data_IF_017031146447
#
_entry.id   IF_017031146447
#
_cell.length_a   1.000
_cell.length_b   1.000
_cell.length_c   1.000
_cell.angle_alpha   90.00
_cell.angle_beta   90.00
_cell.angle_gamma   90.00
#
_symmetry.space_group_name_H-M   'P 1'
#
loop_
_entity.id
_entity.type
_entity.pdbx_description
1 polymer ?
#
# COMPACT_ATOMS: atom_id res chain seq x y z
N UNK A 1 2.06 10.13 -2.95
CA UNK A 1 2.70 10.72 -1.79
C UNK A 1 1.46 11.92 -1.12
N UNK A 2 1.21 12.00 0.32
CA UNK A 2 1.16 13.37 0.60
C UNK A 2 1.83 13.29 2.26
N UNK A 3 1.36 14.69 2.71
CA UNK A 3 1.24 15.18 4.29
C UNK A 3 0.67 14.68 5.00
N UNK A 4 0.92 14.36 6.73
CA UNK A 4 -0.02 14.19 7.29
C UNK A 4 -0.88 15.55 7.54
N UNK A 5 -1.86 15.47 8.08
CA UNK A 5 -2.54 16.69 8.46
C UNK A 5 -2.65 16.59 10.42
N UNK A 6 -3.49 17.73 10.39
CA UNK A 6 -2.96 18.03 12.13
C UNK A 6 -1.80 18.30 12.07
N UNK A 7 -1.38 17.62 13.30
CA UNK A 7 -0.05 17.14 14.66
C UNK A 7 0.62 16.27 13.98
N UNK A 8 0.35 16.02 12.41
CA UNK A 8 0.99 14.85 12.34
C UNK A 8 1.81 15.58 10.55
N UNK A 9 3.24 15.91 10.50
CA UNK A 9 4.04 16.60 9.75
C UNK A 9 4.87 15.38 8.97
N UNK A 10 4.67 14.28 9.24
CA UNK A 10 5.60 12.75 8.33
C UNK A 10 4.78 12.94 6.84
N UNK A 11 5.74 12.15 6.09
CA UNK A 11 5.62 12.14 4.51
C UNK A 11 5.39 11.08 4.50
N UNK A 12 4.15 10.87 3.34
CA UNK A 12 3.73 9.13 3.19
C UNK A 12 3.69 8.52 1.34
N UNK A 13 4.55 7.85 1.64
CA UNK A 13 4.86 7.43 0.30
C UNK A 13 4.41 6.56 -0.44
N UNK A 14 3.67 6.24 -0.94
CA UNK A 14 3.22 4.87 -1.89
C UNK A 14 4.04 4.31 -2.64
N UNK A 15 4.52 3.04 -2.36
CA UNK A 15 5.48 2.09 -3.33
C UNK A 15 4.55 1.14 -3.82
N UNK A 16 5.01 1.11 -5.35
CA UNK A 16 4.32 0.48 -6.57
C UNK A 16 5.05 -1.41 -5.92
N UNK A 17 4.29 -2.18 -6.54
CA UNK A 17 4.32 -3.71 -6.15
C UNK A 17 5.80 -3.66 -7.11
N UNK A 18 6.61 -4.65 -6.30
CA UNK A 18 8.56 -5.00 -6.74
C UNK A 18 8.14 -5.44 -8.24
N UNK A 19 8.95 -5.20 -9.54
CA UNK A 19 9.08 -5.55 -10.74
C UNK A 19 9.19 -7.02 -10.65
N UNK A 20 8.70 -7.86 -11.69
CA UNK A 20 8.97 -9.55 -11.84
C UNK A 20 9.81 -10.41 -11.01
N UNK A 21 11.12 -9.17 -11.11
CA UNK A 21 12.64 -10.24 -11.01
C UNK A 21 12.78 -10.03 -9.25
N UNK A 22 12.07 -9.22 -8.38
CA UNK A 22 11.82 -9.00 -7.18
C UNK A 22 10.56 -9.68 -6.81
N UNK A 23 10.05 -10.58 -7.33
CA UNK A 23 8.51 -10.69 -6.55
C UNK A 23 8.94 -11.96 -5.77
N UNK A 24 7.97 -11.44 -4.41
CA UNK A 24 8.43 -12.42 -3.42
C UNK A 24 9.08 -12.04 -2.26
N UNK A 25 10.32 -10.72 -2.91
CA UNK A 25 11.16 -10.30 -1.90
C UNK A 25 10.24 -9.68 -0.95
N UNK A 26 10.39 -10.26 0.44
CA UNK A 26 9.83 -9.35 1.71
C UNK A 26 10.10 -7.99 1.87
N UNK A 27 9.00 -7.12 2.62
CA UNK A 27 8.90 -6.07 2.76
C UNK A 27 9.72 -4.67 1.29
N UNK A 28 9.38 -5.50 0.17
CA UNK A 28 9.70 -4.59 -1.13
C UNK A 28 8.63 -4.18 -2.08
N UNK A 29 8.18 -2.83 -2.07
CA UNK A 29 7.16 -2.44 -2.84
C UNK A 29 5.41 -2.68 -2.07
N UNK A 30 4.60 -2.37 -2.81
CA UNK A 30 3.11 -2.96 -2.25
C UNK A 30 2.56 -2.26 -0.65
N UNK A 31 3.21 -1.35 -0.64
CA UNK A 31 3.98 -0.41 1.00
C UNK A 31 3.43 1.40 0.98
N UNK A 32 3.08 1.57 2.00
CA UNK A 32 3.29 2.99 2.59
C UNK A 32 4.40 3.18 3.06
N UNK A 33 5.20 3.91 2.50
CA UNK A 33 6.68 4.27 3.70
C UNK A 33 6.62 5.51 4.34
N UNK A 34 6.43 5.42 5.89
CA UNK A 34 6.23 6.79 6.63
C UNK A 34 7.91 7.54 6.59
N UNK A 35 8.00 8.75 6.44
CA UNK A 35 9.06 9.63 6.34
C UNK A 35 9.00 11.24 7.48
N UNK A 36 9.90 11.07 7.88
CA UNK A 36 9.60 12.63 8.79
C UNK A 36 9.52 13.45 7.74
N UNK A 37 9.56 14.49 8.49
CA UNK A 37 9.07 16.08 7.53
C UNK A 37 10.83 16.13 6.66
N UNK A 38 12.04 15.45 7.13
CA UNK A 38 12.91 15.84 7.28
C UNK A 38 13.48 15.09 5.60
N UNK A 39 12.42 13.65 5.74
CA UNK A 39 12.84 12.63 4.86
C UNK A 39 13.22 11.21 5.35
N UNK A 40 13.35 11.38 6.59
CA UNK A 40 13.88 10.41 7.40
C UNK A 40 13.35 9.06 7.09
N UNK A 41 13.68 7.86 6.88
CA UNK A 41 12.51 6.79 7.12
C UNK A 41 12.07 6.55 8.54
N UNK A 42 11.34 6.34 9.01
CA UNK A 42 10.54 6.05 9.75
C UNK A 42 10.02 4.73 10.33
N UNK A 43 9.49 4.22 8.94
CA UNK A 43 8.49 3.06 9.32
C UNK A 43 7.74 2.60 7.58
N UNK A 44 6.94 1.76 7.77
CA UNK A 44 6.34 1.85 6.63
C UNK A 44 4.63 1.15 7.26
N UNK A 45 3.39 0.89 6.36
CA UNK A 45 2.87 0.15 6.45
C UNK A 45 2.28 -0.96 5.19
N UNK A 46 2.21 -1.75 5.34
CA UNK A 46 2.12 -3.40 4.67
C UNK A 46 2.51 -4.31 5.33
N UNK A 47 2.01 -5.42 4.84
CA UNK A 47 2.30 -6.68 4.63
C UNK A 47 3.80 -6.78 4.45
N UNK A 48 4.67 -8.03 4.80
CA UNK A 48 5.88 -8.25 4.37
C UNK A 48 5.82 -8.75 2.25
N UNK A 49 4.25 -8.84 2.27
CA UNK A 49 4.64 -9.20 1.08
C UNK A 49 3.12 -8.57 0.38
N UNK A 50 2.58 -8.65 -0.96
CA UNK A 50 1.45 -7.95 -1.88
C UNK A 50 0.32 -8.82 -1.40
N UNK A 51 -0.83 -8.45 -1.37
CA UNK A 51 -2.00 -9.14 -1.43
C UNK A 51 -3.18 -9.04 -0.15
N UNK A 52 -4.19 -9.55 -0.25
CA UNK A 52 -5.71 -8.77 0.51
C UNK A 52 -5.39 -9.06 1.86
N UNK A 53 -4.51 -9.71 2.43
CA UNK A 53 -4.61 -9.83 4.17
C UNK A 53 -4.73 -8.43 4.38
N UNK A 54 -5.08 -8.83 5.90
CA UNK A 54 -5.75 -7.43 6.72
C UNK A 54 -4.54 -6.23 6.90
N UNK A 55 -3.88 -6.59 6.92
CA UNK A 55 -2.22 -5.76 6.99
C UNK A 55 -1.61 -5.64 5.45
N UNK A 56 -1.85 -6.11 3.94
CA UNK A 56 -0.84 -5.77 3.04
C UNK A 56 -2.07 -5.13 2.10
N UNK A 57 -1.11 -4.81 0.70
CA UNK A 57 -2.03 -4.10 -0.13
C UNK A 57 -1.56 -4.90 -1.25
N UNK A 58 -2.43 -4.53 -2.61
CA UNK A 58 -2.03 -5.80 -3.56
C UNK A 58 -1.64 -4.27 -4.68
N UNK A 59 -2.02 -3.41 -4.31
CA UNK A 59 -1.69 -2.10 -5.98
C UNK A 59 -1.90 -0.72 -5.26
N UNK A 60 -1.04 -0.03 -3.69
CA UNK A 60 -1.13 1.21 -3.63
C UNK A 60 -1.02 2.10 -4.42
N UNK A 61 -1.80 3.33 -4.83
CA UNK A 61 -1.85 4.18 -5.66
C UNK A 61 -2.31 5.59 -5.42
N UNK A 62 -3.60 6.21 -4.50
CA UNK A 62 -3.32 6.44 -3.68
C UNK A 62 -3.29 7.06 -2.18
N UNK A 63 -2.96 8.19 -1.77
CA UNK A 63 -2.80 7.81 -0.13
C UNK A 63 -3.15 9.63 0.07
N UNK A 64 -4.12 9.17 1.41
CA UNK A 64 -4.13 10.59 1.95
C UNK A 64 -4.31 9.94 3.47
N UNK A 65 -4.24 11.14 4.27
CA UNK A 65 -4.76 11.28 5.85
C UNK A 65 -5.87 12.21 6.45
N UNK A 66 -6.09 11.85 7.27
CA UNK A 66 -6.86 12.71 8.21
C UNK A 66 -6.34 13.24 9.71
N UNK A 67 -7.15 14.16 9.88
CA UNK A 67 -6.83 15.49 10.97
C UNK A 67 -6.42 14.56 12.53
N UNK A 68 -7.12 13.31 12.00
CA UNK A 68 -7.06 11.95 13.20
C UNK A 68 -5.60 11.23 13.27
N UNK A 69 -4.83 11.60 12.26
CA UNK A 69 -3.50 10.57 11.54
C UNK A 69 -3.95 9.73 11.28
N UNK A 70 -5.05 8.74 10.67
CA UNK A 70 -5.72 7.81 9.87
C UNK A 70 -5.20 8.03 8.31
N UNK A 71 -4.78 6.91 7.72
CA UNK A 71 -4.13 6.72 6.28
C UNK A 71 -5.47 6.37 5.64
N UNK A 72 -5.41 6.66 4.58
CA UNK A 72 -6.59 6.23 3.63
C UNK A 72 -5.54 5.87 2.43
N UNK A 73 -5.62 4.43 1.49
CA UNK A 73 -5.03 3.70 0.90
C UNK A 73 -5.85 3.18 -0.03
N UNK A 74 -5.98 3.95 -1.35
CA UNK A 74 -6.49 3.70 -3.01
C UNK A 74 -5.72 2.89 -3.09
N UNK A 75 -5.85 1.55 -4.21
CA UNK A 75 -5.42 0.53 -4.41
C UNK A 75 -6.13 0.32 -6.08
N UNK A 76 -5.29 0.18 -6.52
CA UNK A 76 -5.82 -0.37 -8.38
C UNK A 76 -5.43 -1.47 -8.54
N UNK A 77 -6.07 -2.39 -7.16
CA UNK A 77 -5.91 -3.82 -7.19
C UNK A 77 -6.31 -4.77 -8.47
N UNK A 78 -7.22 -4.17 -9.19
CA UNK A 78 -8.22 -5.39 -10.37
C UNK A 78 -6.98 -5.27 -11.30
N UNK A 79 -6.77 -4.59 -11.96
CA UNK A 79 -5.64 -4.09 -13.00
C UNK A 79 -4.34 -3.97 -13.12
N UNK A 80 -3.90 -3.94 -11.73
CA UNK A 80 -2.16 -3.69 -11.82
C UNK A 80 -1.99 -5.39 -10.73
N UNK A 81 -2.71 -5.98 -10.06
CA UNK A 81 -2.53 -7.14 -9.39
C UNK A 81 -3.58 -8.08 -10.30
N UNK A 82 -4.51 -8.65 -9.88
CA UNK A 82 -5.57 -9.31 -10.02
C UNK A 82 -5.40 -9.86 -11.64
N UNK A 83 -5.33 -9.29 -11.98
CA UNK A 83 -5.42 -9.17 -13.83
C UNK A 83 -4.27 -9.94 -14.87
N UNK A 84 -3.59 -9.95 -13.58
CA UNK A 84 -1.95 -10.36 -13.88
C UNK A 84 -1.38 -11.36 -13.04
N UNK A 85 -1.80 -12.84 -13.43
CA UNK A 85 -0.75 -14.24 -13.00
C UNK A 85 0.52 -14.09 -12.53
N UNK A 86 1.70 -12.86 -12.73
CA UNK A 86 2.84 -12.50 -12.15
C UNK A 86 2.69 -12.30 -11.00
N UNK A 87 1.83 -10.99 -10.74
CA UNK A 87 1.53 -10.08 -9.95
C UNK A 87 1.06 -10.81 -8.69
N UNK A 88 -0.15 -11.43 -9.17
CA UNK A 88 -1.22 -12.00 -7.66
C UNK A 88 -0.81 -13.68 -7.65
N UNK A 89 0.08 -14.19 -8.60
CA UNK A 89 0.45 -15.40 -8.34
C UNK A 89 -0.92 -16.45 -8.59
N UNK A 90 -2.19 -15.97 -9.19
CA UNK A 90 -3.33 -16.70 -9.68
C UNK A 90 -3.67 -16.48 -11.01
N UNK A 91 -3.45 -17.91 -11.49
CA UNK A 91 -3.70 -18.69 -12.48
C UNK A 91 -5.34 -18.09 -13.04
N UNK A 92 -6.05 -17.78 -12.41
CA UNK A 92 -7.91 -17.43 -12.39
C UNK A 92 -7.82 -16.33 -11.30
N UNK A 93 -8.06 -14.99 -12.00
CA UNK A 93 -8.55 -13.87 -11.18
C UNK A 93 -9.80 -14.18 -10.17
N UNK A 94 -10.28 -13.73 -9.28
CA UNK A 94 -11.04 -13.96 -8.62
C UNK A 94 -12.44 -13.24 -8.92
N UNK A 95 -13.44 -13.41 -8.82
CA UNK A 95 -14.80 -13.40 -9.14
C UNK A 95 -15.56 -12.64 -8.33
N UNK A 96 -15.58 -11.08 -8.77
CA UNK A 96 -16.40 -10.09 -7.79
C UNK A 96 -15.30 -8.93 -7.54
N UNK A 97 -15.62 -8.31 -6.59
CA UNK A 97 -15.05 -6.99 -5.83
C UNK A 97 -14.23 -7.39 -5.36
N UNK A 98 -12.94 -6.67 -5.00
CA UNK A 98 -11.73 -6.79 -4.56
C UNK A 98 -11.43 -5.13 -3.70
N UNK A 99 -10.54 -5.57 -3.05
CA UNK A 99 -10.01 -4.52 -1.68
C UNK A 99 -9.83 -3.32 -2.41
N UNK A 100 -10.46 -2.69 -2.65
CA UNK A 100 -9.86 -0.59 -3.52
C UNK A 100 -9.62 0.32 -2.60
N UNK A 101 -9.76 -0.06 -1.24
CA UNK A 101 -9.81 1.32 -0.38
C UNK A 101 -9.57 0.66 0.99
N UNK A 102 -8.60 1.15 1.65
CA UNK A 102 -7.96 0.62 3.20
C UNK A 102 -8.24 1.77 4.18
N UNK A 103 -8.36 1.76 5.02
CA UNK A 103 -8.26 2.53 6.59
C UNK A 103 -6.96 1.84 7.24
N UNK A 104 -5.54 2.25 7.73
CA UNK A 104 -5.17 2.18 8.92
C UNK A 104 -5.70 3.56 9.67
N UNK A 105 -5.93 3.46 11.00
CA UNK A 105 -6.20 4.22 11.84
C UNK A 105 -5.06 4.22 13.09
N UNK A 106 -4.54 5.47 13.28
CA UNK A 106 -3.58 5.89 14.63
C UNK A 106 -4.48 5.28 15.69
N UNK A 107 -3.81 4.88 16.61
CA UNK A 107 -4.25 4.06 18.19
C UNK A 107 -3.92 5.47 19.27
#
# INVERSE_FOLDING_TARGET
>A
VTQGKGDDDNLYVGEMIPPPVQQGVRNLGAMIAVLSSEGDYQQHLGGPLPGEGVSQFTAPHGVSTDSQGSVYVAEVAWTNYFSNPDNSGMETPPLGEVVSLRKWRRL
#
